data_IF_881236622660
#
_entry.id   IF_881236622660
#
_cell.length_a   1.000
_cell.length_b   1.000
_cell.length_c   1.000
_cell.angle_alpha   90.00
_cell.angle_beta   90.00
_cell.angle_gamma   90.00
#
_symmetry.space_group_name_H-M   'P 1'
#
loop_
_entity.id
_entity.type
_entity.pdbx_description
1 polymer ?
#
# COMPACT_ATOMS: atom_id res chain seq x y z
N UNK A 1 -28.63 34.65 -1.44
CA UNK A 1 -28.05 33.32 -1.16
C UNK A 1 -28.50 32.54 -1.56
N UNK A 2 -29.56 32.15 -1.65
CA UNK A 2 -30.48 30.91 -2.54
C UNK A 2 -29.72 31.10 -4.05
N UNK A 3 -29.69 32.41 -4.65
CA UNK A 3 -29.40 32.68 -5.91
C UNK A 3 -28.13 31.86 -6.41
N UNK A 4 -27.20 32.05 -5.67
CA UNK A 4 -26.00 31.79 -5.76
C UNK A 4 -25.78 30.31 -6.07
N UNK A 5 -25.99 29.15 -5.07
CA UNK A 5 -26.82 28.11 -4.94
C UNK A 5 -26.87 27.58 -6.11
N UNK A 6 -28.41 27.82 -6.69
CA UNK A 6 -28.72 27.59 -7.65
C UNK A 6 -28.61 27.91 -8.96
N UNK A 7 -27.45 29.41 -9.28
CA UNK A 7 -26.47 29.09 -10.33
C UNK A 7 -25.49 28.21 -10.19
N UNK A 8 -24.76 27.68 -9.27
CA UNK A 8 -23.95 26.89 -9.03
C UNK A 8 -24.58 25.40 -9.32
N UNK A 9 -25.95 24.94 -8.76
CA UNK A 9 -26.64 23.60 -9.64
C UNK A 9 -26.64 23.96 -10.93
N UNK A 10 -27.15 24.95 -11.67
CA UNK A 10 -27.38 25.10 -13.10
C UNK A 10 -26.43 25.40 -13.98
N UNK A 11 -24.92 25.62 -13.21
CA UNK A 11 -23.99 25.28 -14.08
C UNK A 11 -23.33 24.43 -13.78
N UNK A 12 -23.58 23.74 -12.87
CA UNK A 12 -22.71 21.81 -13.07
C UNK A 12 -24.05 21.19 -13.77
N UNK A 13 -25.11 21.81 -14.23
CA UNK A 13 -25.92 20.53 -15.10
C UNK A 13 -25.72 21.55 -16.37
N UNK A 14 -25.21 22.56 -16.66
CA UNK A 14 -25.20 23.04 -18.29
C UNK A 14 -23.62 22.64 -18.45
N UNK A 15 -22.91 22.00 -17.96
CA UNK A 15 -21.62 22.36 -18.04
C UNK A 15 -21.59 20.41 -18.03
N UNK A 16 -22.28 19.54 -16.95
CA UNK A 16 -22.40 18.24 -17.15
C UNK A 16 -23.11 17.68 -18.52
N UNK A 17 -23.54 18.66 -19.20
CA UNK A 17 -24.64 18.26 -20.17
C UNK A 17 -23.74 18.38 -21.61
N UNK A 18 -22.51 19.47 -21.56
CA UNK A 18 -21.37 20.15 -22.51
C UNK A 18 -20.19 19.09 -22.37
N UNK A 19 -19.98 18.19 -21.07
CA UNK A 19 -18.80 17.59 -21.09
C UNK A 19 -17.61 18.10 -20.79
N UNK A 20 -17.60 19.66 -20.41
CA UNK A 20 -16.50 20.15 -20.04
C UNK A 20 -16.06 20.50 -18.74
N UNK A 21 -15.51 18.87 -18.80
CA UNK A 21 -14.99 18.55 -17.05
C UNK A 21 -13.95 19.13 -16.13
N UNK A 22 -13.48 19.74 -16.68
CA UNK A 22 -12.41 20.70 -16.64
C UNK A 22 -12.68 21.69 -16.15
N UNK A 23 -13.43 22.77 -16.51
CA UNK A 23 -14.11 23.95 -16.14
C UNK A 23 -15.09 23.61 -15.01
N UNK A 24 -15.86 22.15 -14.91
CA UNK A 24 -16.69 22.24 -13.37
C UNK A 24 -15.65 21.54 -12.21
N UNK A 25 -14.54 21.50 -12.35
CA UNK A 25 -13.22 20.91 -11.41
C UNK A 25 -13.05 22.19 -11.13
N UNK A 26 -12.59 22.95 -11.84
CA UNK A 26 -12.08 24.57 -11.46
C UNK A 26 -13.44 25.51 -10.50
N UNK A 27 -14.51 25.31 -10.95
CA UNK A 27 -15.37 25.48 -10.40
C UNK A 27 -15.66 25.19 -9.19
N UNK A 28 -15.72 23.97 -9.12
CA UNK A 28 -15.51 23.28 -7.41
C UNK A 28 -14.96 24.19 -6.73
N UNK A 29 -13.72 23.73 -7.06
CA UNK A 29 -12.50 24.32 -6.11
C UNK A 29 -12.57 26.09 -5.98
N UNK A 30 -13.73 26.64 -6.73
CA UNK A 30 -13.68 27.94 -5.90
C UNK A 30 -15.41 28.04 -5.81
N UNK A 31 -16.04 27.09 -5.54
CA UNK A 31 -17.19 26.80 -4.95
C UNK A 31 -17.10 26.50 -3.43
N UNK A 32 -15.85 26.18 -2.97
CA UNK A 32 -15.96 25.53 -1.79
C UNK A 32 -16.22 26.45 -0.24
N UNK A 33 -16.23 27.12 -0.10
CA UNK A 33 -16.37 28.39 0.71
C UNK A 33 -17.90 28.23 0.36
N UNK A 34 -18.50 28.74 -0.94
CA UNK A 34 -19.95 29.48 -0.69
C UNK A 34 -20.53 28.45 -0.44
N UNK A 35 -20.27 26.25 -0.64
CA UNK A 35 -21.29 25.68 -0.45
C UNK A 35 -21.05 25.78 1.04
N UNK A 36 -19.52 25.71 2.18
CA UNK A 36 -19.29 25.77 3.36
C UNK A 36 -20.75 26.81 4.09
N UNK A 37 -21.26 27.90 3.58
CA UNK A 37 -21.64 29.19 4.42
C UNK A 37 -23.23 28.57 4.03
N UNK A 38 -23.55 27.46 3.44
CA UNK A 38 -25.09 27.44 3.16
C UNK A 38 -25.65 25.64 2.96
N UNK A 39 -25.07 25.60 4.27
CA UNK A 39 -25.29 24.14 4.88
C UNK A 39 -26.60 23.56 4.40
N UNK A 40 -27.81 24.36 5.53
CA UNK A 40 -28.81 23.55 5.48
C UNK A 40 -29.74 23.35 4.11
N UNK A 41 -28.99 23.87 2.98
CA UNK A 41 -30.05 23.96 1.93
C UNK A 41 -28.73 22.72 0.46
N UNK A 42 -27.68 22.04 1.60
CA UNK A 42 -27.46 21.23 0.64
C UNK A 42 -28.08 19.42 0.72
N UNK A 43 -28.77 19.45 1.59
CA UNK A 43 -29.84 18.55 1.70
C UNK A 43 -30.66 18.36 -0.02
N UNK A 44 -31.10 19.60 0.03
CA UNK A 44 -32.15 20.12 -0.92
C UNK A 44 -31.08 20.19 -2.54
N UNK A 45 -30.06 20.58 -2.43
CA UNK A 45 -28.99 20.69 -3.41
C UNK A 45 -29.08 19.60 -3.83
N UNK A 46 -28.54 18.01 -3.29
CA UNK A 46 -28.19 16.93 -3.42
C UNK A 46 -29.25 16.40 -3.88
N UNK A 47 -30.49 16.42 -3.33
CA UNK A 47 -31.83 15.58 -3.66
C UNK A 47 -32.43 16.78 -5.16
N UNK A 48 -31.28 17.37 -5.68
CA UNK A 48 -31.69 18.44 -7.45
C UNK A 48 -30.77 17.68 -8.43
N UNK A 49 -29.62 17.15 -7.76
CA UNK A 49 -28.18 16.97 -8.96
C UNK A 49 -28.28 14.85 -8.82
N UNK A 50 -28.80 14.59 -10.10
CA UNK A 50 -28.74 13.10 -10.66
C UNK A 50 -27.13 12.91 -9.90
N UNK A 51 -26.72 11.71 -9.43
CA UNK A 51 -25.63 11.16 -8.51
C UNK A 51 -24.55 10.50 -9.97
N UNK A 52 -25.35 10.24 -11.60
CA UNK A 52 -24.59 9.56 -12.03
C UNK A 52 -24.19 10.77 -13.36
N UNK A 53 -24.98 11.76 -13.44
CA UNK A 53 -24.46 12.65 -14.60
C UNK A 53 -23.50 14.22 -13.71
N UNK A 54 -23.58 14.24 -12.45
CA UNK A 54 -23.50 15.23 -11.60
C UNK A 54 -22.31 14.95 -10.40
N UNK A 55 -22.16 13.79 -10.38
CA UNK A 55 -21.06 12.75 -9.07
C UNK A 55 -20.34 13.58 -9.00
N UNK A 56 -19.50 14.80 -9.94
CA UNK A 56 -18.24 15.81 -9.00
C UNK A 56 -19.04 16.83 -8.60
N UNK A 57 -20.05 17.54 -8.49
CA UNK A 57 -20.73 18.30 -7.61
C UNK A 57 -20.95 17.79 -6.71
N UNK A 58 -22.05 16.53 -6.38
CA UNK A 58 -22.20 15.70 -5.56
C UNK A 58 -20.77 15.76 -4.21
N UNK A 59 -19.82 14.88 -5.07
CA UNK A 59 -18.51 14.57 -4.47
C UNK A 59 -18.14 16.33 -3.30
N UNK A 60 -18.30 17.34 -4.03
CA UNK A 60 -18.10 18.60 -3.57
C UNK A 60 -18.88 19.12 -2.31
N UNK A 61 -20.03 18.69 -2.83
CA UNK A 61 -21.03 18.73 -1.52
C UNK A 61 -20.33 17.93 -0.18
N UNK A 62 -20.45 16.38 -0.33
CA UNK A 62 -20.17 16.03 0.45
C UNK A 62 -18.76 15.72 1.67
N UNK A 63 -17.50 16.39 0.54
CA UNK A 63 -16.34 16.85 1.41
C UNK A 63 -16.45 17.90 1.67
N UNK A 64 -17.25 19.03 1.59
CA UNK A 64 -17.67 20.36 2.21
C UNK A 64 -18.05 19.44 3.62
N UNK A 65 -19.19 19.09 3.66
CA UNK A 65 -20.04 18.28 4.76
C UNK A 65 -19.11 18.03 5.71
N UNK A 66 -18.13 16.50 5.14
CA UNK A 66 -17.40 15.54 6.05
C UNK A 66 -16.38 16.58 7.01
N UNK A 67 -16.21 18.18 6.04
CA UNK A 67 -14.93 19.02 6.18
C UNK A 67 -15.16 19.44 7.52
N UNK A 68 -16.72 19.56 8.06
CA UNK A 68 -17.17 19.99 9.31
C UNK A 68 -17.10 19.57 10.92
N UNK A 69 -16.62 20.10 11.74
CA UNK A 69 -16.12 19.54 13.17
C UNK A 69 -17.60 19.17 13.85
N UNK A 70 -18.96 19.26 13.35
CA UNK A 70 -19.95 18.40 14.27
C UNK A 70 -20.63 18.27 12.85
N UNK A 71 -20.86 17.08 12.61
CA UNK A 71 -22.28 16.10 11.62
C UNK A 71 -23.11 15.45 12.83
N UNK A 72 -24.33 16.18 12.95
CA UNK A 72 -25.32 15.80 13.80
C UNK A 72 -26.02 14.24 13.36
N UNK A 73 -25.68 14.15 12.21
CA UNK A 73 -26.71 12.86 11.77
C UNK A 73 -25.33 11.91 10.38
N UNK A 74 -24.27 11.61 11.51
CA UNK A 74 -23.16 11.35 10.33
C UNK A 74 -24.35 9.29 10.20
N UNK A 75 -25.16 9.02 10.40
CA UNK A 75 -25.73 7.66 9.74
C UNK A 75 -26.56 8.24 8.26
N UNK A 76 -27.26 9.39 8.43
CA UNK A 76 -28.22 9.80 7.26
C UNK A 76 -26.90 9.97 6.03
N UNK A 77 -25.50 11.10 6.45
CA UNK A 77 -24.39 11.87 5.45
C UNK A 77 -23.83 10.19 5.24
N UNK A 78 -23.53 8.83 6.26
CA UNK A 78 -23.16 7.83 5.37
C UNK A 78 -23.36 6.95 4.53
N UNK A 79 -25.07 7.22 4.40
CA UNK A 79 -25.96 6.55 3.74
C UNK A 79 -25.88 7.16 2.46
N UNK A 80 -25.60 8.36 2.69
CA UNK A 80 -25.98 9.12 1.08
C UNK A 80 -24.42 8.97 0.61
N UNK A 81 -23.02 9.10 1.22
CA UNK A 81 -22.06 8.16 0.97
C UNK A 81 -21.82 7.23 0.57
N UNK A 82 -22.58 6.29 0.62
CA UNK A 82 -22.69 4.93 0.45
C UNK A 82 -23.38 4.87 -0.93
N UNK A 83 -24.60 5.43 -1.25
CA UNK A 83 -25.41 5.45 -1.94
C UNK A 83 -24.37 6.31 -3.64
N UNK A 84 -23.80 7.30 -3.10
CA UNK A 84 -22.99 7.94 -3.88
C UNK A 84 -22.23 6.82 -4.80
N UNK A 85 -21.06 6.36 -3.71
CA UNK A 85 -20.14 5.18 -4.21
C UNK A 85 -20.42 3.93 -5.01
N UNK A 86 -22.09 3.84 -4.76
CA UNK A 86 -22.27 2.48 -5.14
C UNK A 86 -22.86 2.99 -6.85
N UNK A 87 -23.50 4.53 -7.01
CA UNK A 87 -23.89 4.62 -8.62
C UNK A 87 -23.03 5.58 -8.82
N UNK A 88 -22.01 6.44 -8.71
CA UNK A 88 -20.81 7.06 -9.03
C UNK A 88 -20.51 6.69 -10.56
N UNK A 89 -20.35 7.83 -11.75
CA UNK A 89 -19.56 7.42 -12.87
C UNK A 89 -18.05 7.32 -12.36
N UNK A 90 -17.58 6.47 -12.60
CA UNK A 90 -15.64 6.83 -12.65
C UNK A 90 -15.53 7.34 -13.41
N UNK A 91 -15.43 7.50 -15.08
CA UNK A 91 -15.15 8.80 -15.54
C UNK A 91 -15.00 10.09 -15.50
N UNK A 92 -16.01 10.83 -14.43
CA UNK A 92 -15.75 11.41 -13.86
C UNK A 92 -14.83 11.82 -12.59
N UNK A 93 -14.95 10.96 -12.06
CA UNK A 93 -14.28 10.62 -10.55
C UNK A 93 -12.42 10.85 -11.29
N UNK A 94 -12.38 10.59 -12.13
CA UNK A 94 -10.98 10.74 -12.82
C UNK A 94 -10.54 11.91 -12.87
N UNK A 95 -11.09 13.33 -13.32
CA UNK A 95 -10.64 14.30 -13.41
C UNK A 95 -10.51 14.77 -12.18
N UNK A 96 -11.45 14.14 -11.41
CA UNK A 96 -11.20 14.87 -9.67
C UNK A 96 -10.74 13.95 -8.62
N UNK A 97 -9.91 13.05 -9.02
CA UNK A 97 -9.25 12.16 -7.71
C UNK A 97 -8.51 12.75 -6.71
N UNK A 98 -8.63 13.71 -6.39
CA UNK A 98 -7.76 14.71 -5.84
C UNK A 98 -8.80 15.01 -3.87
N UNK A 99 -10.34 15.38 -4.67
CA UNK A 99 -11.52 15.56 -3.64
C UNK A 99 -11.82 14.36 -3.42
N UNK A 100 -11.77 13.30 -4.37
CA UNK A 100 -12.47 11.86 -4.64
C UNK A 100 -11.78 10.85 -3.29
N UNK A 101 -10.54 11.31 -3.61
CA UNK A 101 -9.28 10.63 -2.14
C UNK A 101 -9.71 11.16 -1.30
N UNK A 102 -9.90 12.30 -1.05
CA UNK A 102 -9.81 13.30 0.12
C UNK A 102 -11.12 12.67 1.43
N UNK A 103 -12.35 13.00 0.50
CA UNK A 103 -13.21 12.22 0.93
C UNK A 103 -12.87 11.04 1.49
N UNK A 104 -12.48 10.09 1.05
CA UNK A 104 -12.31 8.52 1.44
C UNK A 104 -11.74 8.87 2.20
N UNK A 105 -10.26 9.66 2.73
CA UNK A 105 -9.79 9.79 3.77
C UNK A 105 -10.59 10.03 5.05
N UNK A 106 -11.04 10.99 4.81
CA UNK A 106 -12.12 11.69 6.03
C UNK A 106 -13.47 10.74 6.31
N UNK A 107 -13.45 9.76 5.37
CA UNK A 107 -14.61 9.01 5.99
C UNK A 107 -14.06 7.97 6.80
N UNK A 108 -12.60 7.04 5.98
CA UNK A 108 -11.68 6.43 7.09
C UNK A 108 -10.98 7.31 8.38
N UNK A 109 -11.18 8.36 8.30
CA UNK A 109 -10.63 8.97 9.78
C UNK A 109 -11.67 9.07 10.89
N UNK A 110 -12.99 9.42 10.25
CA UNK A 110 -14.26 9.22 10.61
C UNK A 110 -14.72 7.99 11.62
N UNK A 111 -14.51 7.18 10.29
CA UNK A 111 -15.10 5.55 10.87
C UNK A 111 -14.22 5.28 12.04
N UNK A 112 -12.72 5.93 12.04
CA UNK A 112 -11.42 5.14 12.79
C UNK A 112 -11.76 6.03 14.19
N UNK A 113 -12.03 7.15 14.12
CA UNK A 113 -12.39 8.15 15.69
C UNK A 113 -14.19 7.45 16.15
N UNK A 114 -14.92 6.80 15.33
CA UNK A 114 -16.20 6.02 15.81
C UNK A 114 -16.33 4.81 16.29
N UNK A 115 -14.76 4.51 16.21
CA UNK A 115 -14.31 2.47 16.00
C UNK A 115 -15.56 1.60 15.21
N UNK A 116 -15.69 1.96 14.15
CA UNK A 116 -16.89 1.27 13.44
C UNK A 116 -16.13 1.25 12.08
N UNK A 117 -15.05 0.73 11.54
CA UNK A 117 -13.99 0.57 10.41
C UNK A 117 -14.56 -0.33 9.53
N UNK A 118 -15.78 -1.80 9.94
CA UNK A 118 -16.08 -2.83 9.27
C UNK A 118 -16.62 -2.67 8.17
N UNK A 119 -17.85 -1.36 8.19
CA UNK A 119 -18.71 -1.18 7.13
C UNK A 119 -18.37 0.09 6.08
N UNK A 120 -17.17 0.34 6.56
CA UNK A 120 -16.10 1.31 5.38
C UNK A 120 -15.58 0.52 4.36
N UNK A 121 -15.01 -0.55 5.09
CA UNK A 121 -14.17 -1.51 3.68
C UNK A 121 -15.10 -2.02 2.73
N UNK A 122 -16.65 -2.21 2.85
CA UNK A 122 -17.05 -2.52 1.54
C UNK A 122 -17.10 -1.40 0.76
N UNK A 123 -17.35 -0.25 0.91
CA UNK A 123 -16.95 1.30 0.51
C UNK A 123 -16.66 1.17 -0.34
N UNK A 124 -14.92 1.30 0.38
CA UNK A 124 -13.70 1.61 -0.18
C UNK A 124 -13.40 1.19 -0.79
N UNK A 125 -14.03 -0.55 -1.30
CA UNK A 125 -13.30 -1.65 -2.06
C UNK A 125 -13.97 -0.73 -3.18
N UNK A 126 -15.30 -0.57 -3.56
CA UNK A 126 -16.11 0.57 -4.34
C UNK A 126 -15.65 1.05 -4.69
N UNK A 127 -14.99 2.13 -4.42
CA UNK A 127 -14.81 3.18 -4.14
C UNK A 127 -12.78 3.02 -4.90
N UNK A 128 -12.06 2.04 -5.00
CA UNK A 128 -11.06 1.71 -5.54
C UNK A 128 -11.44 1.18 -7.00
N UNK A 129 -12.19 0.06 -6.83
CA UNK A 129 -12.85 -0.56 -8.20
C UNK A 129 -13.29 0.51 -9.36
N UNK A 130 -13.98 2.10 -8.76
CA UNK A 130 -14.16 2.94 -9.23
C UNK A 130 -13.15 3.56 -10.01
N UNK A 131 -12.03 4.19 -9.07
CA UNK A 131 -11.08 5.05 -9.15
C UNK A 131 -9.94 4.57 -10.26
N UNK A 132 -9.52 3.15 -10.22
CA UNK A 132 -8.40 2.64 -10.51
C UNK A 132 -8.70 2.43 -12.38
N UNK A 133 -7.99 2.95 -13.13
CA UNK A 133 -8.43 2.36 -14.68
C UNK A 133 -7.55 1.52 -14.86
N UNK A 134 -6.68 0.75 -14.43
CA UNK A 134 -6.74 -0.43 -14.30
C UNK A 134 -5.85 -1.23 -13.11
N UNK A 135 -5.99 -2.53 -13.26
CA UNK A 135 -5.85 -3.28 -11.58
C UNK A 135 -4.42 -3.28 -10.98
N UNK A 136 -3.59 -2.45 -12.35
CA UNK A 136 -1.85 -2.35 -11.56
C UNK A 136 -2.12 -0.69 -10.99
N UNK A 137 -2.47 -0.05 -10.82
CA UNK A 137 -2.79 1.23 -10.06
C UNK A 137 -3.16 1.35 -8.62
N UNK A 138 -1.61 2.04 -8.15
CA UNK A 138 -1.88 1.81 -6.48
C UNK A 138 -2.51 3.39 -6.29
N UNK A 139 -3.31 3.56 -5.67
CA UNK A 139 -4.20 4.67 -4.78
C UNK A 139 -4.16 5.05 -3.74
N UNK A 140 -4.13 6.02 -2.88
CA UNK A 140 -3.94 6.25 -2.06
C UNK A 140 -5.35 5.50 -1.00
N UNK A 141 -6.09 5.90 -1.64
CA UNK A 141 -7.19 4.39 -0.98
C UNK A 141 -7.10 3.06 -0.45
N UNK A 142 -5.61 2.78 -0.88
CA UNK A 142 -5.50 1.35 -0.90
C UNK A 142 -4.47 1.58 0.58
N UNK A 143 -4.17 2.25 0.91
CA UNK A 143 -3.79 2.36 2.54
C UNK A 143 -5.14 2.65 3.38
N UNK A 144 -6.12 3.50 2.80
CA UNK A 144 -7.04 3.10 4.13
C UNK A 144 -7.84 2.24 4.10
N UNK A 145 -8.15 1.58 3.52
CA UNK A 145 -8.50 0.15 3.30
C UNK A 145 -8.08 -0.89 4.35
N UNK A 146 -6.48 -0.86 3.89
CA UNK A 146 -6.06 -1.47 4.80
C UNK A 146 -5.55 -1.33 6.33
N UNK A 147 -5.83 0.27 6.77
CA UNK A 147 -5.82 0.67 7.61
C UNK A 147 -7.51 0.29 8.62
N UNK A 148 -8.61 0.45 7.69
CA UNK A 148 -9.81 -0.36 8.17
C UNK A 148 -9.19 -1.64 8.57
N UNK A 149 -9.21 -2.45 7.71
CA UNK A 149 -9.16 -3.77 7.61
C UNK A 149 -8.45 -4.43 9.09
N UNK A 150 -7.10 -3.50 9.42
CA UNK A 150 -6.40 -3.85 10.52
C UNK A 150 -7.04 -3.70 11.84
N UNK A 151 -7.74 -2.39 12.16
CA UNK A 151 -8.55 -2.09 12.71
C UNK A 151 -10.12 -2.96 13.32
N UNK A 152 -10.24 -3.24 12.41
CA UNK A 152 -11.52 -4.05 12.20
C UNK A 152 -11.25 -5.39 12.84
N UNK A 153 -9.79 -6.19 12.53
CA UNK A 153 -9.43 -7.50 12.65
C UNK A 153 -10.08 -7.96 11.38
N UNK A 154 -10.09 -7.89 10.14
CA UNK A 154 -10.96 -8.81 8.85
C UNK A 154 -10.05 -8.75 8.07
N UNK A 155 -9.57 -9.10 7.54
CA UNK A 155 -8.17 -9.00 6.47
C UNK A 155 -8.23 -9.82 5.17
N UNK A 156 -9.25 -10.81 5.42
CA UNK A 156 -10.26 -11.17 4.06
C UNK A 156 -10.18 -10.14 2.88
N UNK A 157 -11.07 -9.59 2.92
CA UNK A 157 -11.70 -8.31 1.84
C UNK A 157 -10.43 -7.99 1.45
N UNK A 158 -9.24 -7.33 2.30
CA UNK A 158 -8.14 -6.86 1.91
C UNK A 158 -7.02 -7.10 0.49
N UNK A 159 -7.24 -8.58 1.13
CA UNK A 159 -6.14 -9.75 -0.31
C UNK A 159 -6.40 -9.12 -1.20
N UNK A 160 -7.57 -9.45 -2.38
CA UNK A 160 -7.34 -9.12 -3.65
C UNK A 160 -6.35 -8.32 -4.37
N UNK A 161 -6.44 -7.11 -3.13
CA UNK A 161 -5.85 -6.13 -3.50
C UNK A 161 -4.62 -5.99 -3.43
N UNK A 162 -3.92 -6.69 -2.02
CA UNK A 162 -2.29 -6.81 -1.64
C UNK A 162 -1.83 -7.89 -2.32
N UNK A 163 -2.74 -9.02 -2.99
CA UNK A 163 -1.57 -9.80 -3.64
C UNK A 163 -1.47 -9.57 -5.06
N UNK A 164 -1.96 -8.45 -6.00
CA UNK A 164 -1.87 -8.17 -7.11
C UNK A 164 -0.09 -7.05 -6.50
N UNK A 165 0.67 -6.96 -7.53
CA UNK A 165 1.94 -6.58 -7.45
C UNK A 165 1.36 -5.38 -8.28
N UNK A 166 1.24 -3.97 -8.07
CA UNK A 166 0.56 -2.64 -8.34
C UNK A 166 2.07 -2.42 -9.15
N UNK A 167 1.79 -1.73 -10.22
CA UNK A 167 3.34 -1.14 -11.13
C UNK A 167 3.45 0.15 -11.12
N UNK A 168 2.16 1.13 -11.28
CA UNK A 168 1.82 2.51 -11.22
C UNK A 168 1.12 3.01 -9.62
N UNK A 169 1.88 4.11 -9.72
CA UNK A 169 1.21 5.26 -8.36
C UNK A 169 0.00 6.32 -9.14
N UNK A 170 -1.05 6.07 -8.94
CA UNK A 170 -2.13 6.99 -9.06
C UNK A 170 -1.85 8.33 -8.55
N UNK A 171 -1.13 9.24 -9.29
CA UNK A 171 -0.79 10.16 -9.00
C UNK A 171 -2.15 11.78 -8.29
N UNK A 172 -3.22 11.18 -8.18
CA UNK A 172 -4.53 11.63 -7.87
C UNK A 172 -4.33 13.41 -8.28
N UNK A 173 -3.92 13.90 -9.33
CA UNK A 173 -3.49 15.34 -9.60
C UNK A 173 -2.67 15.73 -8.53
N UNK A 174 -1.69 15.40 -8.26
CA UNK A 174 -0.73 15.78 -7.60
C UNK A 174 -1.04 15.63 -5.67
N UNK A 175 -2.17 14.99 -5.31
CA UNK A 175 -2.56 14.84 -3.85
C UNK A 175 -2.24 14.09 -3.85
N UNK A 176 -1.35 12.94 -4.34
CA UNK A 176 -0.63 11.23 -3.40
C UNK A 176 0.31 11.99 -2.39
N UNK A 177 0.19 12.28 -1.12
CA UNK A 177 1.22 11.59 -0.18
C UNK A 177 2.12 10.48 -0.05
N UNK A 178 3.49 10.72 0.23
CA UNK A 178 4.17 9.54 0.22
C UNK A 178 4.11 8.81 1.38
N UNK A 179 3.38 9.55 2.69
CA UNK A 179 3.10 8.82 3.74
C UNK A 179 2.17 7.50 3.50
N UNK A 180 1.18 7.81 2.55
CA UNK A 180 -0.03 6.59 1.80
C UNK A 180 0.30 5.39 1.26
N UNK A 181 1.55 5.72 0.64
CA UNK A 181 2.56 4.96 0.10
C UNK A 181 3.36 3.72 1.16
N UNK A 182 4.12 4.50 2.28
CA UNK A 182 4.66 4.06 3.48
C UNK A 182 3.08 2.85 4.21
N UNK A 183 2.22 3.38 4.47
CA UNK A 183 1.26 3.34 5.81
C UNK A 183 0.42 1.80 4.40
N UNK A 184 0.17 1.78 2.94
CA UNK A 184 0.43 1.24 2.41
C UNK A 184 0.85 -0.58 2.59
N UNK A 185 2.25 -0.25 2.28
CA UNK A 185 2.91 -1.61 2.57
C UNK A 185 3.20 -1.91 4.24
N UNK A 186 3.05 -0.68 5.06
CA UNK A 186 3.38 -1.02 6.57
C UNK A 186 2.45 -1.95 7.26
N UNK A 187 1.10 -1.63 6.86
CA UNK A 187 -0.23 -1.95 7.02
C UNK A 187 -0.52 -3.30 6.16
N UNK A 188 -0.18 -3.35 4.65
CA UNK A 188 -0.04 -4.53 3.93
C UNK A 188 0.47 -5.70 4.34
N UNK A 189 1.97 -5.53 5.07
CA UNK A 189 2.97 -6.25 5.69
C UNK A 189 2.14 -6.87 7.10
N UNK A 190 1.89 -6.05 7.71
CA UNK A 190 1.19 -6.63 8.79
C UNK A 190 0.03 -7.09 9.27
N UNK A 191 -0.68 -7.29 7.61
CA UNK A 191 -1.79 -7.95 7.56
C UNK A 191 -1.40 -8.86 6.84
N UNK A 192 -0.34 -9.63 6.49
CA UNK A 192 -0.06 -10.86 5.44
C UNK A 192 1.19 -11.40 7.20
N UNK A 193 1.19 -10.79 8.19
CA UNK A 193 2.24 -11.30 9.34
C UNK A 193 1.00 -11.48 10.22
N UNK A 194 0.13 -10.82 10.05
CA UNK A 194 -1.06 -11.74 11.12
C UNK A 194 -1.89 -12.69 10.49
N UNK A 195 -2.14 -13.05 8.96
CA UNK A 195 -1.99 -14.26 8.40
C UNK A 195 -1.21 -15.26 7.98
N UNK A 196 -0.12 -15.01 8.81
CA UNK A 196 1.42 -15.68 8.68
C UNK A 196 1.78 -16.19 7.17
N UNK A 197 1.29 -15.20 6.60
CA UNK A 197 2.22 -15.17 4.78
C UNK A 197 3.60 -14.25 5.23
N UNK A 198 4.81 -15.20 5.95
CA UNK A 198 6.09 -14.80 6.16
C UNK A 198 6.34 -13.81 4.82
N UNK A 199 6.46 -14.48 3.84
CA UNK A 199 7.36 -14.26 2.64
C UNK A 199 6.23 -12.95 2.04
N UNK A 200 5.40 -12.92 1.46
CA UNK A 200 4.83 -11.75 1.29
C UNK A 200 4.87 -10.57 2.31
N UNK A 201 4.66 -10.81 3.58
CA UNK A 201 5.09 -9.47 4.28
C UNK A 201 6.68 -9.13 4.39
N UNK A 202 7.36 -10.20 4.28
CA UNK A 202 9.02 -9.74 4.06
C UNK A 202 8.88 -8.54 3.15
N UNK A 203 8.79 -8.89 2.08
CA UNK A 203 8.72 -8.37 1.15
C UNK A 203 7.53 -7.04 1.13
N UNK A 204 6.33 -7.12 1.34
CA UNK A 204 5.40 -5.71 2.32
C UNK A 204 7.00 -4.72 2.57
N UNK A 205 7.25 -5.39 3.81
CA UNK A 205 8.08 -4.03 4.30
C UNK A 205 9.34 -4.11 3.74
N UNK A 206 10.40 -4.80 3.13
CA UNK A 206 10.94 -4.11 2.62
C UNK A 206 10.79 -3.13 1.53
N UNK A 207 9.75 -3.17 0.89
CA UNK A 207 9.45 -2.27 0.03
C UNK A 207 9.38 -0.33 0.46
N UNK A 208 8.62 -0.86 2.14
CA UNK A 208 8.61 -0.03 2.31
C UNK A 208 10.32 1.04 3.24
N UNK A 209 10.78 0.28 3.33
CA UNK A 209 12.20 0.78 3.29
C UNK A 209 13.28 1.19 2.55
N UNK A 210 12.51 0.43 1.61
CA UNK A 210 13.23 1.18 0.11
C UNK A 210 13.09 2.40 -0.42
N UNK A 211 11.80 2.61 0.21
CA UNK A 211 11.41 4.11 -0.49
C UNK A 211 12.28 5.18 0.08
N UNK A 212 12.80 5.97 -1.06
CA UNK A 212 13.27 7.03 -1.39
C UNK A 212 12.90 8.01 -0.02
N UNK A 213 13.79 8.44 1.06
CA UNK A 213 13.57 9.62 1.62
C UNK A 213 14.40 10.04 2.42
N UNK A 214 14.22 11.36 2.68
CA UNK A 214 15.33 12.17 3.64
C UNK A 214 15.31 12.61 4.63
N UNK A 215 13.91 12.20 5.23
CA UNK A 215 13.30 12.58 6.57
C UNK A 215 12.90 11.28 7.61
N UNK A 216 13.28 10.66 8.54
CA UNK A 216 13.01 9.44 9.28
C UNK A 216 11.94 9.65 9.32
N UNK A 217 10.87 8.69 8.83
CA UNK A 217 9.28 8.53 9.10
C UNK A 217 9.46 7.09 10.49
N UNK A 218 8.35 7.33 11.51
CA UNK A 218 7.96 6.79 12.66
C UNK A 218 7.24 5.55 11.67
N UNK A 219 6.77 5.62 10.70
CA UNK A 219 6.36 4.14 9.29
C UNK A 219 7.49 3.35 9.25
N UNK A 220 8.43 4.14 8.56
CA UNK A 220 9.51 3.19 8.37
C UNK A 220 10.49 2.73 9.24
N UNK A 221 10.35 3.92 10.31
CA UNK A 221 11.13 2.42 11.30
C UNK A 221 10.70 1.80 12.50
N UNK A 222 9.08 1.39 12.41
CA UNK A 222 8.52 0.42 12.68
C UNK A 222 8.34 -0.83 11.66
N UNK A 223 8.09 -0.72 10.29
CA UNK A 223 8.83 -1.27 9.54
C UNK A 223 9.44 -2.27 9.19
N UNK A 224 10.77 -1.49 9.68
CA UNK A 224 12.03 -1.82 9.98
C UNK A 224 12.42 -2.89 10.93
N UNK A 225 11.55 -2.11 12.30
CA UNK A 225 11.42 -3.55 12.92
C UNK A 225 10.81 -4.55 13.11
N UNK A 226 9.78 -4.56 12.07
CA UNK A 226 9.24 -5.76 11.91
C UNK A 226 9.86 -6.86 10.83
N UNK A 227 10.25 -5.55 10.17
CA UNK A 227 11.28 -6.59 8.61
C UNK A 227 12.45 -7.81 9.24
N UNK A 228 12.90 -6.99 10.37
CA UNK A 228 14.33 -8.05 11.47
C UNK A 228 13.09 -9.22 12.13
N UNK A 229 11.94 -8.72 12.64
CA UNK A 229 11.51 -9.79 13.28
C UNK A 229 11.23 -10.88 12.46
N UNK A 230 10.39 -10.56 11.15
CA UNK A 230 9.90 -11.57 10.29
C UNK A 230 10.82 -12.44 9.38
N UNK A 231 12.26 -11.59 8.79
CA UNK A 231 12.90 -12.30 8.35
C UNK A 231 13.62 -13.14 9.12
N UNK A 232 14.09 -13.08 10.91
CA UNK A 232 13.96 -14.25 11.71
C UNK A 232 13.53 -15.33 11.53
N UNK A 233 11.94 -15.18 11.26
CA UNK A 233 11.10 -15.94 11.80
C UNK A 233 10.95 -16.94 10.47
N UNK A 234 11.20 -16.38 9.21
CA UNK A 234 11.63 -17.02 8.18
C UNK A 234 12.29 -17.61 7.49
N UNK A 235 13.82 -17.31 7.54
CA UNK A 235 15.22 -17.31 6.52
C UNK A 235 15.75 -17.73 8.13
N UNK A 236 15.46 -17.62 9.58
CA UNK A 236 16.64 -17.75 10.37
C UNK A 236 17.66 -16.73 10.06
N UNK A 237 18.04 -15.64 9.59
CA UNK A 237 18.72 -14.85 9.53
C UNK A 237 18.03 -13.27 9.08
N UNK A 238 18.71 -12.65 9.35
CA UNK A 238 18.32 -11.26 8.83
C UNK A 238 18.76 -10.64 7.48
N UNK A 239 17.65 -10.49 6.29
CA UNK A 239 17.72 -10.50 4.93
C UNK A 239 18.27 -9.23 4.69
N UNK A 240 19.52 -9.18 3.80
CA UNK A 240 19.92 -7.81 3.60
C UNK A 240 19.57 -6.99 2.41
N UNK A 241 19.28 -5.86 2.47
CA UNK A 241 18.37 -5.04 2.34
C UNK A 241 19.44 -4.43 0.59
N UNK A 242 18.75 -4.27 -0.08
CA UNK A 242 19.06 -3.73 -1.70
C UNK A 242 20.01 -2.01 -1.00
N UNK A 243 20.79 -2.08 -2.13
CA UNK A 243 21.90 -1.38 -2.05
C UNK A 243 21.35 0.27 -2.38
N UNK A 244 19.91 0.13 -2.55
CA UNK A 244 19.29 1.79 -3.06
C UNK A 244 19.00 2.06 -2.19
N UNK A 245 19.01 1.50 -0.78
CA UNK A 245 18.08 1.99 0.26
C UNK A 245 19.08 3.14 0.38
N UNK A 246 17.33 4.52 1.52
CA UNK A 246 18.09 5.19 1.66
C UNK A 246 18.75 5.17 2.44
N UNK A 247 20.30 6.12 2.31
CA UNK A 247 20.94 6.52 3.43
C UNK A 247 20.72 6.65 4.99
N UNK A 248 19.06 7.25 5.36
CA UNK A 248 18.75 7.50 6.64
C UNK A 248 18.40 6.22 7.31
N UNK A 249 18.20 4.97 6.65
CA UNK A 249 18.49 3.97 7.08
C UNK A 249 19.44 2.97 8.00
N UNK A 250 20.12 3.47 7.38
CA UNK A 250 21.24 2.95 7.66
C UNK A 250 22.25 4.34 9.27
N UNK A 251 21.81 5.40 8.97
CA UNK A 251 22.43 6.44 9.84
C UNK A 251 21.44 6.65 10.96
N UNK A 252 20.07 6.29 10.92
CA UNK A 252 18.88 6.99 11.92
C UNK A 252 18.35 5.49 12.48
N UNK A 253 17.54 4.93 11.26
CA UNK A 253 16.70 3.75 11.54
C UNK A 253 17.49 2.54 12.53
N UNK A 254 18.52 2.06 12.14
CA UNK A 254 19.88 1.13 12.48
C UNK A 254 20.19 1.31 13.96
N UNK A 255 20.72 2.54 14.71
CA UNK A 255 20.78 3.06 16.06
C UNK A 255 19.96 2.84 16.62
N UNK A 256 18.70 3.23 16.35
CA UNK A 256 17.41 3.40 17.04
C UNK A 256 16.56 2.20 17.15
N UNK A 257 16.82 0.96 16.45
CA UNK A 257 16.31 -0.38 16.49
C UNK A 257 17.65 -1.00 17.06
N UNK A 258 18.56 -0.71 17.91
CA UNK A 258 19.32 -1.34 18.28
C UNK A 258 18.88 -2.84 19.19
N UNK A 259 18.00 -2.80 20.05
CA UNK A 259 17.45 -3.72 20.45
C UNK A 259 16.76 -5.15 19.99
N UNK A 260 16.61 -4.73 18.58
CA UNK A 260 16.40 -5.61 17.06
C UNK A 260 17.62 -6.00 16.31
N UNK A 261 18.57 -5.61 16.68
CA UNK A 261 20.00 -6.22 16.11
C UNK A 261 20.63 -7.03 17.07
N UNK A 262 20.15 -6.70 18.52
CA UNK A 262 21.27 -7.43 19.43
C UNK A 262 20.54 -8.43 19.58
N UNK A 263 18.82 -8.79 19.40
CA UNK A 263 18.03 -9.54 19.26
C UNK A 263 18.47 -10.37 18.09
N UNK A 264 19.01 -10.34 17.00
CA UNK A 264 19.28 -10.74 15.56
C UNK A 264 20.99 -11.47 15.69
N UNK A 265 21.49 -10.91 16.81
CA UNK A 265 22.79 -11.22 17.07
C UNK A 265 22.73 -12.46 18.07
N UNK A 266 21.83 -12.17 19.17
CA UNK A 266 22.08 -13.46 19.81
C UNK A 266 21.49 -14.83 19.16
N UNK A 267 20.23 -14.45 18.31
CA UNK A 267 19.48 -15.69 17.37
C UNK A 267 20.95 -16.13 16.58
N UNK A 268 21.96 -15.68 16.08
CA UNK A 268 22.54 -16.19 15.44
C UNK A 268 24.13 -17.31 16.38
N UNK A 269 23.89 -16.99 17.63
CA UNK A 269 24.35 -17.38 18.48
C UNK A 269 23.74 -18.92 18.78
N UNK A 270 22.51 -19.43 18.65
CA UNK A 270 21.40 -20.44 18.46
C UNK A 270 21.38 -20.73 19.42
N UNK A 271 21.43 -20.14 21.06
CA UNK A 271 21.32 -20.23 22.29
C UNK A 271 19.97 -19.97 22.75
N UNK A 272 18.48 -20.81 22.79
CA UNK A 272 17.12 -19.94 23.11
C UNK A 272 17.05 -19.65 24.60
N UNK A 273 18.38 -19.72 25.50
CA UNK A 273 18.15 -19.40 26.71
C UNK A 273 18.83 -17.70 27.16
N UNK A 274 19.64 -18.08 26.13
CA UNK A 274 19.97 -16.54 26.00
C UNK A 274 19.12 -15.92 25.38
N UNK A 275 18.56 -15.80 24.31
CA UNK A 275 17.41 -15.43 23.52
C UNK A 275 16.42 -14.75 24.27
N UNK A 276 15.71 -15.88 25.49
CA UNK A 276 14.83 -15.40 26.57
C UNK A 276 15.39 -14.34 27.28
N UNK A 277 16.68 -14.22 27.72
CA UNK A 277 17.10 -13.22 28.56
C UNK A 277 17.10 -12.06 27.88
N UNK A 278 17.73 -11.98 26.74
CA UNK A 278 17.78 -10.75 25.99
C UNK A 278 16.38 -10.11 25.81
N UNK A 279 15.55 -10.98 25.44
CA UNK A 279 13.99 -10.45 25.31
C UNK A 279 13.03 -10.15 26.53
N UNK A 280 13.66 -11.00 27.95
CA UNK A 280 13.34 -9.76 28.86
C UNK A 280 14.24 -8.95 29.63
N UNK A 281 15.42 -8.36 29.29
CA UNK A 281 16.22 -7.03 28.91
C UNK A 281 15.52 -6.35 28.88
N UNK A 282 14.45 -6.39 27.51
CA UNK A 282 14.17 -5.82 26.55
C UNK A 282 12.62 -5.91 26.14
N UNK A 283 12.19 -6.19 27.33
CA UNK A 283 10.62 -6.64 27.32
C UNK A 283 9.67 -5.53 27.31
N UNK A 284 10.38 -4.23 27.87
CA UNK A 284 9.56 -2.74 27.88
C UNK A 284 9.50 -2.22 26.07
N UNK A 285 10.77 -2.14 25.48
CA UNK A 285 10.41 -1.72 24.58
C UNK A 285 10.16 -2.51 23.20
N UNK A 286 9.68 -4.06 23.32
CA UNK A 286 9.02 -4.78 22.45
C UNK A 286 7.76 -4.59 22.82
N UNK A 287 7.41 -4.07 24.32
CA UNK A 287 6.17 -4.24 24.39
C UNK A 287 5.29 -2.55 24.16
N UNK A 288 6.12 -1.98 24.15
CA UNK A 288 5.99 -0.54 23.76
C UNK A 288 5.92 -0.24 22.58
N UNK A 289 6.57 -0.76 21.53
CA UNK A 289 6.71 -1.32 20.46
C UNK A 289 5.37 -1.88 19.65
N UNK A 290 4.33 -2.55 20.52
CA UNK A 290 2.96 -3.31 20.09
C UNK A 290 3.78 -4.47 19.16
N UNK A 291 5.16 -5.79 19.50
CA UNK A 291 5.05 -6.85 18.15
C UNK A 291 5.80 -7.71 19.76
N UNK A 292 6.00 -7.84 20.68
CA UNK A 292 5.89 -8.80 21.92
C UNK A 292 5.60 -10.03 21.17
N UNK A 293 4.55 -10.41 20.31
CA UNK A 293 4.03 -11.31 19.80
C UNK A 293 4.94 -11.91 18.84
N UNK A 294 5.08 -11.42 17.73
CA UNK A 294 6.22 -11.35 17.59
C UNK A 294 7.61 -12.04 17.73
N UNK A 295 8.52 -11.27 18.08
CA UNK A 295 9.54 -11.91 19.46
C UNK A 295 9.06 -13.21 19.75
N UNK A 296 8.02 -13.32 20.20
CA UNK A 296 8.23 -14.91 20.89
C UNK A 296 8.09 -16.09 20.01
N UNK A 297 7.08 -15.33 18.51
CA UNK A 297 7.33 -16.55 17.59
C UNK A 297 8.54 -16.44 17.22
N UNK A 298 9.49 -15.70 17.07
CA UNK A 298 10.69 -15.58 16.81
C UNK A 298 11.68 -16.70 17.91
N UNK A 299 11.48 -16.72 19.19
CA UNK A 299 11.77 -17.38 20.13
C UNK A 299 11.16 -19.38 19.82
N UNK A 300 10.18 -19.67 19.24
CA UNK A 300 9.59 -20.20 19.09
C UNK A 300 9.70 -20.88 17.37
N UNK A 301 10.76 -20.13 16.82
CA UNK A 301 11.40 -20.17 15.07
C UNK A 301 12.74 -20.98 15.50
N UNK A 302 13.50 -20.45 16.65
CA UNK A 302 14.92 -20.45 17.62
C UNK A 302 14.67 -22.11 17.78
N UNK A 303 13.77 -22.57 18.55
CA UNK A 303 13.63 -23.79 18.77
C UNK A 303 13.09 -25.13 17.69
N UNK A 304 12.52 -24.05 16.56
CA UNK A 304 12.24 -24.90 15.56
C UNK A 304 13.81 -25.43 14.29
N UNK A 305 14.61 -24.08 14.22
CA UNK A 305 15.41 -24.35 13.84
C UNK A 305 16.73 -25.01 14.21
N UNK A 306 16.50 -25.05 15.60
CA UNK A 306 17.70 -26.10 16.35
C UNK A 306 17.10 -27.11 16.21
N UNK A 307 15.69 -27.60 15.73
CA UNK A 307 15.40 -28.88 15.52
C UNK A 307 15.33 -29.62 14.53
N UNK A 308 15.39 -28.60 13.35
CA UNK A 308 15.30 -28.90 12.19
C UNK A 308 17.27 -29.09 11.60
N UNK A 309 17.91 -28.54 12.22
CA UNK A 309 19.38 -28.67 12.13
C UNK A 309 19.95 -30.06 12.87
N UNK A 310 18.74 -30.43 13.97
CA UNK A 310 19.36 -31.43 14.73
C UNK A 310 18.54 -32.78 13.76
N UNK A 311 17.02 -32.83 13.54
CA UNK A 311 16.14 -33.71 13.18
C UNK A 311 16.34 -33.20 11.49
N UNK A 312 17.55 -32.38 10.60
CA UNK A 312 17.22 -32.70 9.31
C UNK A 312 15.80 -33.12 8.61
N UNK A 313 14.31 -32.94 9.47
CA UNK A 313 13.83 -33.08 8.65
C UNK A 313 12.28 -31.75 8.87
N UNK A 314 11.87 -31.74 7.97
CA UNK A 314 10.83 -30.88 8.03
C UNK A 314 10.99 -29.58 7.84
N UNK A 315 11.50 -29.59 6.68
CA UNK A 315 10.56 -28.50 5.85
C UNK A 315 10.60 -28.69 4.21
N UNK A 316 10.82 -29.87 4.41
CA UNK A 316 10.71 -30.76 2.93
C UNK A 316 12.46 -30.79 1.93
N UNK A 317 13.01 -30.40 3.03
CA UNK A 317 14.82 -30.14 2.64
C UNK A 317 14.73 -31.33 2.98
N UNK A 318 14.91 -32.41 3.99
CA UNK A 318 15.57 -33.47 4.01
C UNK A 318 14.61 -34.33 4.47
N UNK A 319 14.98 -35.79 3.46
CA UNK A 319 13.66 -37.06 3.70
C UNK A 319 14.49 -37.95 4.91
N UNK A 320 13.59 -38.19 5.75
CA UNK A 320 14.07 -39.30 6.39
C UNK A 320 13.11 -40.06 7.04
N UNK A 321 13.25 -41.02 7.54
CA UNK A 321 12.46 -41.96 8.45
C UNK A 321 13.24 -42.67 9.96
N UNK A 322 12.45 -42.58 10.71
CA UNK A 322 12.59 -42.76 12.15
C UNK A 322 11.98 -44.25 12.52
N UNK A 323 13.00 -44.99 12.87
CA UNK A 323 12.94 -46.42 13.33
C UNK A 323 12.72 -46.43 14.57
N UNK A 324 11.56 -47.05 15.44
CA UNK A 324 11.75 -46.52 17.05
C UNK A 324 11.68 -47.90 17.17
N UNK A 325 12.11 -49.44 16.84
CA UNK A 325 12.26 -50.57 17.11
C UNK A 325 13.87 -50.14 17.49
N UNK A 326 14.97 -49.80 16.61
CA UNK A 326 15.92 -49.57 16.21
C UNK A 326 16.45 -48.42 16.81
N UNK A 327 16.04 -47.57 16.78
CA UNK A 327 16.40 -45.97 17.33
C UNK A 327 17.11 -45.20 16.55
N UNK A 328 17.09 -46.01 15.61
CA UNK A 328 18.12 -45.48 14.01
C UNK A 328 16.99 -44.64 12.98
N UNK A 329 17.75 -43.44 12.45
CA UNK A 329 17.59 -42.09 11.35
C UNK A 329 17.96 -42.60 10.12
N UNK A 330 17.14 -43.30 9.19
CA UNK A 330 17.29 -43.35 8.02
C UNK A 330 17.10 -42.35 6.83
N UNK A 331 18.10 -41.76 6.84
CA UNK A 331 18.05 -40.42 5.89
C UNK A 331 18.12 -41.18 4.11
N UNK A 332 16.53 -40.63 3.56
CA UNK A 332 16.83 -40.85 1.81
C UNK A 332 16.88 -39.61 1.25
N UNK A 333 17.36 -39.41 -0.27
CA UNK A 333 17.39 -38.57 -1.27
C UNK A 333 15.79 -37.93 -1.29
N UNK A 334 15.70 -36.72 -2.10
CA UNK A 334 14.38 -36.28 -2.78
C UNK A 334 13.83 -37.02 -3.25
N UNK A 335 12.53 -37.29 -2.88
CA UNK A 335 11.55 -37.82 -3.72
C UNK A 335 11.31 -37.34 -5.04
N UNK A 336 11.53 -36.08 -5.09
CA UNK A 336 10.96 -35.43 -7.08
C UNK A 336 12.16 -35.75 -7.23
N UNK A 337 11.63 -36.37 -8.73
CA UNK A 337 12.43 -36.73 -9.03
C UNK A 337 12.08 -36.16 -10.52
N UNK A 338 11.41 -34.88 -10.41
CA UNK A 338 11.22 -34.02 -11.30
C UNK A 338 10.36 -34.85 -12.66
N UNK A 339 9.79 -35.97 -12.36
CA UNK A 339 9.26 -36.95 -13.73
C UNK A 339 7.62 -36.59 -13.47
N UNK A 340 6.96 -36.03 -12.25
CA UNK A 340 5.59 -36.10 -12.17
C UNK A 340 4.75 -35.14 -13.04
N UNK A 341 3.57 -35.37 -13.09
CA UNK A 341 2.87 -34.47 -13.89
C UNK A 341 2.26 -33.09 -13.42
N UNK A 342 2.84 -32.98 -11.45
CA UNK A 342 2.68 -32.19 -11.13
C UNK A 342 3.78 -30.93 -11.13
N UNK A 343 5.13 -31.46 -11.57
CA UNK A 343 6.78 -30.97 -11.81
C UNK A 343 5.93 -29.94 -13.11
N UNK A 344 5.69 -30.80 -13.92
CA UNK A 344 5.38 -29.86 -15.73
C UNK A 344 3.71 -28.72 -15.03
N UNK A 345 2.60 -29.10 -14.51
CA UNK A 345 1.72 -28.38 -13.57
C UNK A 345 2.47 -26.96 -13.21
N UNK A 346 3.53 -27.19 -12.44
CA UNK A 346 4.19 -25.98 -11.53
C UNK A 346 5.53 -25.66 -12.67
N UNK A 347 5.99 -26.16 -13.51
CA UNK A 347 6.61 -25.35 -14.66
C UNK A 347 5.82 -24.43 -15.55
N UNK A 348 4.80 -25.09 -16.17
CA UNK A 348 3.59 -24.52 -16.96
C UNK A 348 3.30 -23.12 -16.19
N UNK A 349 2.88 -22.94 -14.78
CA UNK A 349 2.53 -22.53 -13.59
C UNK A 349 3.63 -20.82 -14.16
N UNK A 350 4.82 -21.19 -13.56
CA UNK A 350 6.12 -20.23 -13.39
C UNK A 350 6.18 -19.88 -14.58
N UNK A 351 6.40 -20.70 -16.26
CA UNK A 351 6.29 -20.08 -16.84
C UNK A 351 5.37 -19.24 -17.52
N UNK A 352 4.07 -19.43 -17.47
CA UNK A 352 3.20 -18.62 -17.64
C UNK A 352 3.45 -17.18 -17.00
N UNK A 353 3.82 -17.02 -15.41
CA UNK A 353 4.38 -15.95 -14.39
C UNK A 353 4.98 -15.16 -15.06
N UNK A 354 6.17 -16.01 -16.35
CA UNK A 354 7.44 -15.18 -16.94
C UNK A 354 7.00 -14.50 -18.20
N UNK A 355 6.13 -15.21 -18.64
CA UNK A 355 5.52 -15.00 -19.86
C UNK A 355 4.88 -13.33 -19.37
N UNK A 356 4.31 -13.58 -18.54
CA UNK A 356 3.24 -12.14 -18.22
C UNK A 356 4.02 -11.25 -17.46
N UNK A 357 5.23 -11.17 -17.48
CA UNK A 357 5.88 -10.40 -16.55
C UNK A 357 7.21 -9.91 -18.08
N UNK A 358 7.57 -10.56 -18.98
CA UNK A 358 7.41 -10.53 -20.31
C UNK A 358 6.85 -9.57 -20.98
N UNK A 359 5.73 -9.68 -21.32
CA UNK A 359 4.81 -8.85 -21.40
C UNK A 359 4.65 -7.67 -21.11
N UNK A 360 4.20 -7.65 -19.62
CA UNK A 360 4.88 -6.37 -19.06
C UNK A 360 5.71 -5.37 -19.19
N UNK A 361 7.10 -5.60 -18.88
CA UNK A 361 7.80 -5.53 -19.65
C UNK A 361 8.12 -4.44 -20.83
N UNK A 362 7.79 -5.42 -21.99
CA UNK A 362 7.62 -4.37 -23.51
C UNK A 362 6.19 -3.80 -22.79
N UNK A 363 5.01 -3.60 -22.59
CA UNK A 363 4.57 -2.52 -22.53
C UNK A 363 5.11 -1.26 -21.33
N UNK A 364 6.00 -1.74 -20.70
CA UNK A 364 6.54 -0.56 -20.13
C UNK A 364 7.94 0.22 -20.98
N UNK A 365 8.69 -0.96 -21.76
CA UNK A 365 9.42 -0.30 -22.87
C UNK A 365 9.00 0.20 -23.70
N UNK A 366 7.86 0.16 -24.54
CA UNK A 366 7.11 0.80 -25.33
C UNK A 366 6.49 2.29 -24.48
N UNK A 367 6.02 2.31 -23.55
CA UNK A 367 5.51 3.16 -23.18
C UNK A 367 6.79 4.74 -22.88
N UNK A 368 7.95 3.76 -22.37
CA UNK A 368 9.57 4.86 -22.06
C UNK A 368 9.95 4.89 -23.67
N UNK A 369 9.77 4.53 -24.82
CA UNK A 369 10.31 4.78 -26.35
C UNK A 369 9.44 6.02 -26.96
N UNK A 370 8.15 5.92 -26.26
CA UNK A 370 6.69 6.98 -26.55
C UNK A 370 6.88 7.94 -26.30
N UNK A 371 8.01 8.14 -24.88
CA UNK A 371 8.08 9.18 -24.43
C UNK A 371 8.45 10.28 -25.07
N UNK A 372 8.47 11.46 -25.23
CA UNK A 372 8.97 12.75 -25.48
C UNK A 372 10.32 13.09 -25.59
N UNK A 373 10.66 13.15 -23.83
CA UNK A 373 12.06 13.38 -23.01
C UNK A 373 12.35 12.18 -23.51
N UNK A 374 12.44 11.21 -23.59
CA UNK A 374 13.23 9.92 -23.59
C UNK A 374 13.86 10.30 -24.62
N UNK A 375 12.84 10.53 -25.89
CA UNK A 375 12.87 10.52 -27.54
C UNK A 375 14.00 11.33 -27.50
N UNK A 376 13.86 12.68 -26.89
CA UNK A 376 14.52 13.82 -27.07
C UNK A 376 16.30 13.91 -26.35
N UNK A 377 16.22 12.92 -25.32
CA UNK A 377 17.31 12.55 -24.60
C UNK A 377 17.98 11.57 -25.71
N UNK A 378 17.52 10.75 -26.12
CA UNK A 378 17.92 9.79 -27.01
C UNK A 378 19.01 9.93 -28.09
N UNK A 379 18.17 11.26 -29.15
CA UNK A 379 18.36 12.16 -30.27
C UNK A 379 19.50 12.90 -30.05
N UNK A 380 19.56 13.05 -28.81
CA UNK A 380 20.91 14.04 -28.69
C UNK A 380 20.83 15.13 -28.62
N UNK A 381 21.21 15.89 -27.31
CA UNK A 381 21.28 17.18 -27.46
C UNK A 381 22.32 17.87 -28.19
N UNK A 382 21.81 18.49 -29.56
CA UNK A 382 22.73 19.48 -30.64
C UNK A 382 22.39 20.90 -30.06
N UNK A 383 22.91 21.75 -29.13
CA UNK A 383 22.95 22.83 -28.57
C UNK A 383 24.49 23.14 -28.81
N UNK A 384 24.38 23.64 -29.90
CA UNK A 384 25.25 25.00 -30.06
C UNK A 384 26.50 24.97 -29.29
N UNK A 385 28.01 24.07 -30.25
CA UNK A 385 29.29 24.84 -30.58
C UNK A 385 29.54 25.29 -32.00
N UNK A 386 28.61 26.16 -32.15
CA UNK A 386 28.79 27.10 -33.19
C UNK A 386 29.95 28.11 -33.02
N UNK A 387 31.39 27.71 -32.51
CA UNK A 387 32.10 28.74 -32.16
C UNK A 387 32.32 30.41 -33.08
N UNK A 388 31.81 31.26 -32.64
CA UNK A 388 31.74 32.87 -33.41
C UNK A 388 33.20 33.29 -32.88
N UNK A 389 34.18 32.69 -33.80
CA UNK A 389 35.54 33.77 -33.58
C UNK A 389 35.58 34.74 -34.58
N UNK A 390 35.24 35.92 -33.99
CA UNK A 390 35.67 37.71 -35.03
C UNK A 390 37.13 37.34 -35.45
N UNK A 391 37.03 37.18 -36.65
CA UNK A 391 38.25 37.55 -37.39
C UNK A 391 38.79 39.18 -36.73
N UNK A 392 39.81 39.54 -36.33
CA UNK A 392 41.04 40.18 -36.35
C UNK A 392 41.49 40.83 -38.01
N UNK A 393 40.98 41.45 -38.32
CA UNK A 393 41.72 42.06 -39.61
C UNK A 393 41.54 43.75 -39.63
N UNK A 394 42.71 44.48 -39.67
CA UNK A 394 42.93 46.23 -39.43
C UNK A 394 43.23 46.83 -38.40
#
# INVERSE_FOLDING_TARGET
MASALEQFVNSVRQLSAQGQMTQLCELINKSGELLAKNLSHLDTVLGALDVQEHSLGVLAVLFVKFSMPSVPDFETLFSQVQLFISTCNGEHIRYATDTFAGLCHQLTNALVERKQPLRGIGILKQAIDKMQMNTNQLTSIHADICQLCLLAKCFKPALPYLDVDMMDICKENGAYDAKHFLCYYYYGGMIYTGLKNFERALYFYEQAITTPAMAVSHIMLESYKKYILVSLILLGKVQQLPKYTSQIVGRFIKPLSNAYHELAQVYSTNNPSELRNLVSKHSETFTRDNNMGLVKQCLSSLYKKNIQRLTKIEDGEIFASINQKDGMVSFHDNPEKYNNPAMLHNIDQEMLKCIELDERLKAMDQEITVNPQFVQKSMGSQEDDSGNKPSSYS
#
